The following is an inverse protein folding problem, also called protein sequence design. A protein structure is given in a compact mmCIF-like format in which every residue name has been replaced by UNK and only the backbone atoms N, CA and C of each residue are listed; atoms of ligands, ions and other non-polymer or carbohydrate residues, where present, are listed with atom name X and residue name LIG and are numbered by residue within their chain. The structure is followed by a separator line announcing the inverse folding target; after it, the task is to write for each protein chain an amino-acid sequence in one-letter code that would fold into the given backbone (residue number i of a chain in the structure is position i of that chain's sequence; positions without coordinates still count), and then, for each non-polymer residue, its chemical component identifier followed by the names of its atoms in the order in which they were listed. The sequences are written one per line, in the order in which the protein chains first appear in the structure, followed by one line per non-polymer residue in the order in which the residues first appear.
data_IF_004360828788
#
_entry.id   IF_004360828788
#
_cell.length_a   1.000
_cell.length_b   1.000
_cell.length_c   1.000
_cell.angle_alpha   90.00
_cell.angle_beta   90.00
_cell.angle_gamma   90.00
#
_symmetry.space_group_name_H-M   'P 1'
#
loop_
_entity.id
_entity.type
_entity.pdbx_description
1 polymer ?
#
# COMPACT_ATOMS: atom_id res chain seq x y z
N UNK A 1 -13.51 -22.52 12.20
CA UNK A 1 -12.79 -20.85 11.92
C UNK A 1 -11.26 -21.77 11.98
N UNK A 2 -10.79 -21.15 10.70
CA UNK A 2 -9.00 -21.01 10.73
C UNK A 2 -8.60 -19.69 11.48
N UNK A 3 -7.33 -20.53 12.68
CA UNK A 3 -7.05 -19.34 13.52
C UNK A 3 -6.10 -18.31 12.35
N UNK A 4 -5.67 -16.97 13.17
CA UNK A 4 -4.93 -16.38 12.63
C UNK A 4 -3.64 -16.90 12.26
N UNK A 5 -2.55 -16.60 11.15
CA UNK A 5 -1.67 -17.67 11.02
C UNK A 5 -0.43 -17.19 12.06
N UNK A 6 0.29 -17.85 12.74
CA UNK A 6 1.55 -17.46 13.33
C UNK A 6 2.95 -16.48 12.42
N UNK A 7 2.55 -16.86 10.98
CA UNK A 7 3.42 -15.95 10.27
C UNK A 7 2.50 -15.78 8.87
N UNK A 8 2.27 -14.23 8.88
CA UNK A 8 1.95 -14.10 7.19
C UNK A 8 2.98 -14.18 5.98
N UNK A 9 2.85 -14.99 4.99
CA UNK A 9 3.85 -14.83 3.62
C UNK A 9 3.75 -13.82 2.98
N UNK A 10 4.47 -13.39 2.35
CA UNK A 10 4.83 -12.45 0.98
C UNK A 10 4.59 -13.31 -0.38
N UNK A 11 5.27 -14.62 -0.32
CA UNK A 11 5.78 -15.24 -1.74
C UNK A 11 5.04 -17.06 -1.09
N UNK A 12 5.19 -17.78 -2.01
CA UNK A 12 5.48 -19.45 -1.56
C UNK A 12 6.67 -19.67 -1.02
N UNK A 13 6.74 -20.58 -0.19
CA UNK A 13 7.81 -21.17 0.30
C UNK A 13 8.53 -21.65 -0.50
N UNK A 14 10.02 -21.56 -1.11
CA UNK A 14 10.72 -22.27 -2.64
C UNK A 14 12.35 -22.80 -2.02
N UNK A 15 12.45 -24.06 -2.19
CA UNK A 15 13.90 -24.31 -1.78
C UNK A 15 13.74 -24.32 0.22
N UNK A 16 13.03 -24.70 0.68
CA UNK A 16 13.26 -24.08 2.25
C UNK A 16 13.42 -22.79 2.42
N UNK A 17 13.19 -21.81 1.72
CA UNK A 17 13.45 -20.35 2.30
C UNK A 17 11.84 -19.74 2.51
N UNK A 18 11.51 -19.18 3.49
CA UNK A 18 10.04 -18.84 3.97
C UNK A 18 10.39 -17.38 3.87
N UNK A 19 9.54 -16.38 3.22
CA UNK A 19 10.20 -14.71 3.23
C UNK A 19 8.21 -14.50 3.84
N UNK A 20 8.27 -13.72 5.08
CA UNK A 20 7.12 -13.01 5.89
C UNK A 20 6.62 -11.95 5.12
N UNK A 21 5.52 -11.03 5.28
CA UNK A 21 4.99 -10.22 4.79
C UNK A 21 5.67 -8.98 5.79
N UNK A 22 6.13 -9.11 6.70
CA UNK A 22 7.39 -7.93 7.31
C UNK A 22 8.40 -7.99 6.77
N UNK A 23 9.11 -9.18 6.48
CA UNK A 23 10.58 -9.01 5.60
C UNK A 23 10.30 -8.82 4.51
N UNK A 24 9.54 -9.55 3.80
CA UNK A 24 9.29 -8.38 2.38
C UNK A 24 8.78 -7.00 2.19
N UNK A 25 8.18 -6.46 3.28
CA UNK A 25 8.20 -4.93 3.11
C UNK A 25 9.49 -4.15 3.52
N UNK A 26 9.92 -4.73 4.53
CA UNK A 26 11.03 -4.07 5.20
C UNK A 26 12.61 -4.36 3.99
N UNK A 27 12.64 -5.32 3.52
CA UNK A 27 13.26 -5.40 2.34
C UNK A 27 13.18 -4.34 1.27
N UNK A 28 12.09 -4.30 0.73
CA UNK A 28 11.58 -3.67 -0.47
C UNK A 28 11.68 -1.51 -0.04
N UNK A 29 11.15 -1.29 1.85
CA UNK A 29 11.36 -0.11 2.11
C UNK A 29 13.48 0.17 1.93
N UNK A 30 14.16 -0.91 2.14
CA UNK A 30 15.30 -0.91 2.44
C UNK A 30 15.72 -0.74 0.77
N UNK A 31 15.43 -1.38 -0.30
CA UNK A 31 16.06 -1.83 -1.59
C UNK A 31 15.64 -0.27 -1.77
N UNK A 32 14.20 0.49 -1.14
CA UNK A 32 14.15 2.27 -1.69
C UNK A 32 15.15 3.09 -1.62
N UNK A 33 15.07 3.25 -0.34
CA UNK A 33 16.50 3.87 0.64
C UNK A 33 17.47 3.80 -0.15
N UNK A 34 18.24 2.61 -0.44
CA UNK A 34 19.13 2.46 -1.38
C UNK A 34 19.36 2.65 -2.64
N UNK A 35 18.66 2.84 -3.53
CA UNK A 35 18.46 2.55 -5.07
C UNK A 35 18.65 4.01 -4.98
N UNK A 36 17.31 4.87 -4.04
CA UNK A 36 17.33 6.74 -4.66
C UNK A 36 17.79 7.28 -3.26
N UNK A 37 19.06 7.06 -3.11
CA UNK A 37 19.61 7.81 -1.88
C UNK A 37 19.90 9.10 -2.67
N UNK A 38 19.93 10.43 -1.97
CA UNK A 38 20.30 11.58 -2.64
C UNK A 38 21.40 11.74 -2.86
N UNK A 39 22.65 11.13 -2.30
CA UNK A 39 24.17 11.25 -2.34
C UNK A 39 24.19 10.22 -3.80
N UNK A 40 23.04 8.94 -4.34
CA UNK A 40 23.74 8.21 -5.02
C UNK A 40 23.24 8.44 -6.65
N UNK A 41 24.02 7.89 -7.46
CA UNK A 41 23.75 8.18 -8.83
C UNK A 41 23.06 7.83 -9.39
N UNK A 42 21.84 6.73 -9.20
CA UNK A 42 20.40 6.35 -8.92
C UNK A 42 19.34 7.70 -8.82
N UNK A 43 19.89 8.03 -7.74
CA UNK A 43 19.41 8.88 -6.93
C UNK A 43 18.87 10.40 -7.55
N UNK A 44 20.05 10.56 -8.04
CA UNK A 44 20.16 11.85 -8.67
C UNK A 44 19.69 11.82 -9.90
N UNK A 45 19.55 11.14 -10.62
CA UNK A 45 19.52 11.06 -12.23
C UNK A 45 17.87 10.58 -12.33
N UNK A 46 17.21 10.17 -10.61
CA UNK A 46 16.03 9.79 -11.13
C UNK A 46 15.33 11.15 -10.91
N UNK A 47 15.72 11.93 -10.03
CA UNK A 47 15.48 13.02 -9.50
C UNK A 47 15.75 13.79 -10.37
N UNK A 48 16.84 14.44 -10.96
CA UNK A 48 17.02 15.40 -12.28
C UNK A 48 16.16 14.96 -13.50
N UNK A 49 15.96 13.54 -14.11
CA UNK A 49 15.01 12.93 -14.93
C UNK A 49 13.51 13.79 -14.65
N UNK A 50 12.98 13.77 -13.26
CA UNK A 50 11.72 13.91 -12.80
C UNK A 50 11.84 15.30 -12.62
N UNK A 51 12.62 16.09 -12.94
CA UNK A 51 12.56 17.54 -12.48
C UNK A 51 12.33 17.92 -10.84
N UNK A 52 13.19 17.37 -10.20
CA UNK A 52 13.03 17.53 -8.61
C UNK A 52 14.66 17.93 -8.32
N UNK A 53 14.32 19.24 -8.38
CA UNK A 53 16.00 19.51 -8.79
C UNK A 53 16.04 20.55 -6.93
N UNK A 54 15.09 20.72 -6.29
CA UNK A 54 15.96 21.03 -4.69
C UNK A 54 16.03 20.00 -4.16
N UNK A 55 16.82 19.94 -2.79
CA UNK A 55 17.12 19.26 -1.62
C UNK A 55 15.69 18.51 -1.42
N UNK A 56 14.97 19.57 -1.20
CA UNK A 56 13.39 19.17 0.03
C UNK A 56 12.87 18.24 -1.11
N UNK A 57 12.24 18.62 -2.35
CA UNK A 57 11.83 17.85 -3.37
C UNK A 57 12.42 16.44 -3.48
N UNK A 58 13.90 16.23 -3.47
CA UNK A 58 13.89 14.94 -3.20
C UNK A 58 14.29 14.15 -1.85
N UNK A 59 14.19 14.77 -0.79
CA UNK A 59 14.27 14.05 0.78
C UNK A 59 12.30 13.50 0.47
N UNK A 60 11.58 14.87 -0.05
CA UNK A 60 9.71 14.47 0.08
C UNK A 60 9.92 13.27 -0.93
N UNK A 61 10.28 13.29 -2.43
CA UNK A 61 10.38 11.91 -3.27
C UNK A 61 10.58 10.40 -2.37
N UNK A 62 11.88 10.84 -2.26
CA UNK A 62 12.59 9.47 -0.68
C UNK A 62 11.69 9.02 0.59
N UNK A 63 11.18 10.07 0.87
CA UNK A 63 10.02 9.40 2.05
C UNK A 63 8.77 9.14 1.73
N UNK A 64 8.15 9.47 0.35
CA UNK A 64 6.82 8.88 0.06
C UNK A 64 7.28 7.29 -1.19
N UNK A 65 8.26 7.36 -1.12
CA UNK A 65 8.81 5.84 -1.78
C UNK A 65 8.97 5.08 -1.10
N UNK A 66 9.18 5.46 0.37
CA UNK A 66 9.77 4.40 1.24
C UNK A 66 8.34 3.84 2.03
N UNK A 67 7.66 5.10 2.91
CA UNK A 67 6.91 5.08 3.12
C UNK A 67 5.50 3.92 1.82
N UNK A 68 5.84 4.41 0.39
CA UNK A 68 4.39 3.54 -0.49
C UNK A 68 5.14 2.01 -0.57
N UNK A 69 6.63 1.46 0.08
CA UNK A 69 7.29 0.60 -0.16
C UNK A 69 6.70 -0.43 1.20
N UNK A 70 6.80 0.38 2.15
CA UNK A 70 6.23 -0.25 3.36
C UNK A 70 4.47 -0.98 3.35
N UNK A 71 3.72 0.41 2.43
CA UNK A 71 2.53 -0.30 1.84
C UNK A 71 1.88 -1.14 1.47
N UNK A 72 3.09 -0.83 -0.09
CA UNK A 72 2.60 -1.50 -1.33
C UNK A 72 1.89 -2.77 -1.28
N UNK A 73 2.15 -3.89 -0.54
CA UNK A 73 2.02 -5.54 -0.06
C UNK A 73 1.01 -5.57 0.96
N UNK A 74 0.92 -4.60 2.14
CA UNK A 74 0.35 -4.55 3.12
C UNK A 74 -1.24 -5.78 3.33
N UNK A 75 -2.00 -5.40 1.71
CA UNK A 75 -3.14 -6.17 1.43
C UNK A 75 -2.69 -7.37 1.42
N UNK A 76 -1.58 -7.96 1.63
CA UNK A 76 -1.68 -9.59 1.55
C UNK A 76 -1.94 -10.34 2.66
N UNK A 77 -1.61 -9.04 3.79
CA UNK A 77 -2.04 -9.50 5.05
C UNK A 77 -3.63 -9.84 5.28
N UNK A 78 -4.42 -10.73 4.59
CA UNK A 78 -5.83 -11.40 4.01
C UNK A 78 -5.71 -13.02 3.54
N UNK A 79 -7.14 -13.41 4.15
CA UNK A 79 -6.85 -14.72 4.28
C UNK A 79 -6.66 -15.57 2.40
N UNK A 80 -7.62 -14.97 1.75
CA UNK A 80 -7.26 -15.27 0.09
C UNK A 80 -5.54 -15.70 -0.46
N UNK A 81 -4.92 -14.46 -0.22
CA UNK A 81 -3.31 -14.48 -0.27
C UNK A 81 -2.97 -14.90 0.60
N UNK A 82 -3.23 -15.71 1.71
CA UNK A 82 -2.24 -17.00 2.76
C UNK A 82 -2.94 -17.99 1.92
N UNK A 83 -3.84 -18.23 1.66
CA UNK A 83 -4.60 -19.42 1.46
C UNK A 83 -3.52 -19.57 -0.48
N UNK A 84 -3.84 -18.45 -0.89
CA UNK A 84 -3.10 -18.82 -2.69
C UNK A 84 -1.31 -19.10 -2.29
N UNK A 85 -0.54 -18.91 -1.07
CA UNK A 85 0.59 -18.51 -1.42
C UNK A 85 1.20 -20.14 -0.22
N UNK A 86 0.03 -20.58 0.35
CA UNK A 86 0.17 -22.16 1.49
C UNK A 86 -0.58 -23.36 0.71
N UNK A 87 -1.52 -23.03 -0.37
CA UNK A 87 -1.56 -23.96 -1.03
C UNK A 87 -1.31 -24.49 -2.53
N UNK A 88 -0.58 -25.78 -3.04
CA UNK A 88 -0.33 -26.10 -4.30
C UNK A 88 -1.51 -25.59 -5.06
N UNK A 89 -2.87 -25.48 -4.93
CA UNK A 89 -3.66 -25.32 -6.19
C UNK A 89 -3.91 -24.16 -6.17
N UNK A 90 -4.56 -23.29 -7.06
CA UNK A 90 -5.00 -22.11 -7.26
C UNK A 90 -6.28 -21.82 -6.66
N UNK A 91 -6.17 -20.44 -6.32
CA UNK A 91 -7.55 -19.93 -5.24
C UNK A 91 -6.92 -18.70 -5.88
N UNK A 92 -8.40 -18.38 -6.23
CA UNK A 92 -8.44 -16.90 -6.71
C UNK A 92 -9.01 -16.01 -5.50
N UNK A 93 -8.62 -15.07 -5.67
CA UNK A 93 -8.42 -13.90 -4.50
C UNK A 93 -10.07 -13.39 -5.15
N UNK A 94 -10.71 -12.81 -3.71
CA UNK A 94 -11.36 -12.49 -3.55
C UNK A 94 -11.22 -10.57 -4.51
N UNK A 95 -10.34 -10.17 -3.35
CA UNK A 95 -10.12 -8.74 -4.15
C UNK A 95 -8.18 -8.60 -4.64
N UNK A 96 -8.10 -8.14 -5.19
CA UNK A 96 -6.41 -7.78 -5.42
C UNK A 96 -5.60 -7.39 -4.58
N UNK A 97 -4.89 -7.53 -3.75
CA UNK A 97 -3.67 -7.48 -2.69
C UNK A 97 -3.56 -5.57 -2.89
N UNK A 98 -3.12 -5.66 -3.80
CA UNK A 98 -3.09 -4.21 -4.35
C UNK A 98 -3.89 -3.24 -4.05
N UNK A 99 -5.10 -3.59 -4.15
CA UNK A 99 -6.45 -2.66 -4.35
C UNK A 99 -6.72 -2.97 -2.71
N UNK A 100 -6.63 -3.82 -1.98
CA UNK A 100 -6.58 -3.72 -0.60
C UNK A 100 -5.57 -2.97 0.45
N UNK A 101 -4.36 -2.83 -0.12
CA UNK A 101 -3.04 -2.03 0.35
C UNK A 101 -4.14 -0.34 -0.33
N UNK A 102 -4.55 -0.05 -0.92
CA UNK A 102 -4.96 1.26 -1.34
C UNK A 102 -6.13 1.88 -0.60
N UNK A 103 -7.12 0.61 -0.07
CA UNK A 103 -8.39 0.24 0.53
C UNK A 103 -8.05 1.00 1.99
N UNK A 104 -6.80 0.22 2.51
CA UNK A 104 -6.07 0.65 3.98
C UNK A 104 -5.42 1.95 3.71
N UNK A 105 -4.91 2.46 2.91
CA UNK A 105 -4.50 3.72 3.33
C UNK A 105 -5.67 4.92 2.89
N UNK A 106 -6.98 4.48 2.66
CA UNK A 106 -8.17 5.31 2.21
C UNK A 106 -9.09 5.47 3.87
N UNK A 107 -8.45 4.35 4.76
CA UNK A 107 -9.60 4.63 6.11
C UNK A 107 -9.42 5.77 6.87
N UNK A 108 -10.13 6.30 7.50
CA UNK A 108 -10.45 7.62 7.97
C UNK A 108 -9.15 7.52 8.83
N UNK A 109 -9.15 6.20 9.78
CA UNK A 109 -8.08 6.52 10.69
C UNK A 109 -6.17 6.66 10.32
N UNK A 110 -5.79 5.57 9.03
CA UNK A 110 -5.01 5.90 8.20
C UNK A 110 -5.00 6.82 7.87
N UNK A 111 -5.73 8.03 7.47
CA UNK A 111 -5.79 9.51 6.53
C UNK A 111 -5.52 10.06 7.70
N UNK A 112 -5.97 10.29 8.67
CA UNK A 112 -5.76 11.06 9.92
C UNK A 112 -4.25 11.34 10.59
N UNK A 113 -4.31 9.81 10.53
CA UNK A 113 -2.71 9.16 11.26
C UNK A 113 -1.55 10.12 10.17
N UNK A 114 -1.44 9.82 8.41
CA UNK A 114 -0.84 10.31 7.78
C UNK A 114 -0.55 11.87 7.36
N UNK A 115 -1.87 12.48 7.67
CA UNK A 115 -2.27 14.00 8.03
C UNK A 115 -1.25 14.82 8.54
N UNK A 116 -0.49 13.65 10.07
CA UNK A 116 0.09 14.51 10.97
C UNK A 116 1.47 15.31 10.19
N UNK A 117 1.75 14.67 9.37
CA UNK A 117 3.15 15.13 8.92
C UNK A 117 2.98 15.78 7.04
N UNK A 118 3.35 16.76 7.51
CA UNK A 118 2.91 18.11 6.69
C UNK A 118 3.61 17.86 5.53
N UNK A 119 4.58 16.89 5.29
CA UNK A 119 5.69 16.47 3.94
C UNK A 119 4.77 15.69 3.27
N UNK A 120 4.32 14.58 4.11
CA UNK A 120 3.73 13.54 2.96
C UNK A 120 2.62 13.40 2.62
N UNK A 121 2.41 13.14 1.69
CA UNK A 121 1.13 13.38 0.70
C UNK A 121 0.58 11.91 0.02
N UNK A 122 -0.54 11.69 1.39
CA UNK A 122 -1.11 10.33 1.26
C UNK A 122 -1.64 10.01 -0.27
N UNK A 123 -1.84 10.93 -1.18
CA UNK A 123 -2.52 10.75 -2.29
C UNK A 123 -1.75 10.20 -3.29
N UNK A 124 -0.43 10.60 -3.53
CA UNK A 124 1.20 10.28 -4.30
C UNK A 124 1.37 9.03 -3.39
N UNK A 125 1.38 8.88 -2.28
CA UNK A 125 1.70 7.59 -1.85
C UNK A 125 0.58 6.61 -2.18
N UNK A 126 -0.44 6.94 -1.89
CA UNK A 126 -1.64 5.55 -2.40
C UNK A 126 -1.86 5.98 -4.00
N UNK A 127 -1.78 6.39 -4.80
CA UNK A 127 -1.39 6.40 -5.87
C UNK A 127 -0.21 5.24 -6.78
N UNK A 128 0.67 5.46 -6.11
CA UNK A 128 2.16 4.58 -6.35
C UNK A 128 1.49 2.94 -5.70
N UNK A 129 1.23 3.00 -3.93
CA UNK A 129 0.52 1.59 -3.74
C UNK A 129 -0.61 0.40 -4.84
N UNK A 130 -1.20 1.68 -5.31
CA UNK A 130 -2.47 1.00 -6.59
C UNK A 130 -2.00 0.28 -7.37
N UNK A 131 -0.65 1.61 -7.88
CA UNK A 131 -0.16 0.81 -9.45
C UNK A 131 0.90 0.13 -9.13
N UNK A 132 0.99 -0.02 -8.59
CA UNK A 132 2.61 -1.33 -8.31
C UNK A 132 2.33 -2.55 -9.24
N UNK A 133 1.49 -2.86 -9.41
CA UNK A 133 1.07 -3.95 -10.88
C UNK A 133 0.70 -3.50 -12.00
N UNK A 134 0.61 -1.80 -12.27
CA UNK A 134 -0.13 -1.56 -12.96
C UNK A 134 -1.44 -2.31 -13.65
N UNK A 135 -2.24 -2.79 -12.53
CA UNK A 135 -3.72 -3.38 -12.26
C UNK A 135 -4.86 -2.91 -11.89
N UNK A 136 -4.99 -1.62 -11.93
CA UNK A 136 -5.82 -0.85 -11.61
C UNK A 136 -6.56 0.37 -12.86
N UNK A 137 -7.93 0.12 -12.63
CA UNK A 137 -8.86 1.43 -13.59
C UNK A 137 -9.64 1.89 -12.90
N UNK A 138 -10.22 2.53 -13.18
CA UNK A 138 -11.86 3.07 -12.86
C UNK A 138 -12.64 2.40 -13.21
N UNK A 139 -12.51 1.58 -14.16
CA UNK A 139 -13.69 0.47 -15.31
C UNK A 139 -12.77 -0.69 -15.67
N UNK A 140 -13.89 -1.46 -16.12
CA UNK A 140 -12.74 -2.71 -17.22
C UNK A 140 -12.71 -3.98 -16.53
N UNK A 141 -11.64 -4.69 -16.64
CA UNK A 141 -10.95 -5.88 -16.49
C UNK A 141 -10.16 -5.42 -14.95
N UNK A 142 -9.73 -4.37 -14.84
CA UNK A 142 -9.12 -3.97 -13.83
C UNK A 142 -9.22 -3.19 -13.01
N UNK A 143 -10.92 -2.75 -12.98
CA UNK A 143 -11.73 -1.98 -12.03
C UNK A 143 -11.38 -2.16 -10.27
N UNK A 144 -10.59 -1.00 -10.25
CA UNK A 144 -10.64 -0.96 -8.44
C UNK A 144 -11.57 -1.58 -7.38
N UNK A 145 -11.11 -2.60 -6.46
CA UNK A 145 -12.37 -2.94 -6.06
C UNK A 145 -13.35 -3.90 -5.99
N UNK A 146 -13.26 -4.00 -7.72
CA UNK A 146 -14.05 -5.09 -8.19
C UNK A 146 -13.41 -6.62 -7.87
N UNK A 147 -14.73 -7.26 -6.97
CA UNK A 147 -14.79 -8.36 -6.60
C UNK A 147 -14.76 -9.60 -7.70
N UNK A 148 -13.71 -10.75 -7.40
CA UNK A 148 -13.87 -11.77 -8.31
C UNK A 148 -14.07 -12.95 -7.79
N UNK A 149 -14.33 -12.97 -6.85
CA UNK A 149 -14.62 -14.04 -5.94
C UNK A 149 -15.78 -13.62 -4.59
N UNK A 150 -15.45 -14.06 -3.53
CA UNK A 150 -16.28 -13.75 -2.13
C UNK A 150 -16.49 -12.22 -2.11
N UNK A 151 -17.66 -11.88 -1.68
CA UNK A 151 -17.80 -10.08 -1.27
C UNK A 151 -17.34 -9.98 0.12
N UNK A 152 -17.07 -11.46 1.19
CA UNK A 152 -16.35 -10.99 1.95
C UNK A 152 -15.09 -11.62 2.19
N UNK A 153 -14.49 -10.93 2.85
CA UNK A 153 -12.88 -11.36 2.97
C UNK A 153 -12.08 -10.64 4.19
N UNK A 154 -11.66 -12.16 4.78
CA UNK A 154 -10.85 -11.75 5.81
C UNK A 154 -9.44 -11.36 6.33
N UNK A 155 -9.59 -10.34 6.89
CA UNK A 155 -8.53 -9.44 7.14
C UNK A 155 -7.41 -9.77 8.27
N UNK A 156 -6.03 -9.79 8.05
CA UNK A 156 -5.35 -9.50 9.27
C UNK A 156 -4.41 -8.85 9.45
N UNK A 157 -5.15 -7.75 9.66
CA UNK A 157 -4.33 -6.01 10.08
C UNK A 157 -4.31 -5.72 11.44
N UNK A 158 -4.76 -6.70 12.19
CA UNK A 158 -4.37 -6.95 13.53
C UNK A 158 -3.05 -7.40 13.69
N UNK A 159 -2.22 -8.14 13.10
CA UNK A 159 -1.17 -9.36 13.13
C UNK A 159 -0.27 -8.46 13.21
N UNK A 160 0.76 -9.06 14.50
CA UNK A 160 2.08 -8.45 14.97
C UNK A 160 2.81 -7.71 13.81
N UNK A 161 3.36 -8.79 12.74
CA UNK A 161 3.72 -8.32 11.48
C UNK A 161 3.29 -6.82 10.88
N UNK A 162 1.64 -6.58 10.57
CA UNK A 162 1.25 -5.39 10.16
C UNK A 162 1.77 -3.97 10.72
N UNK A 163 1.70 -4.36 12.35
CA UNK A 163 1.49 -3.61 13.30
C UNK A 163 2.95 -3.10 13.15
N UNK A 164 3.97 -4.10 13.03
CA UNK A 164 5.27 -3.85 12.92
C UNK A 164 6.03 -2.94 12.12
N UNK A 165 4.91 -2.64 10.55
CA UNK A 165 4.95 -1.87 9.77
C UNK A 165 4.77 -0.81 9.85
N UNK A 166 3.52 -0.18 10.75
CA UNK A 166 3.10 0.58 11.10
C UNK A 166 3.97 1.39 12.19
N UNK A 167 4.84 0.35 13.22
CA UNK A 167 6.24 1.14 14.01
C UNK A 167 6.98 1.48 12.94
N UNK A 168 7.53 0.98 12.17
CA UNK A 168 8.67 1.18 10.83
C UNK A 168 8.15 2.26 10.34
N UNK A 169 6.98 2.78 10.33
CA UNK A 169 6.59 4.16 9.27
C UNK A 169 6.70 5.11 10.57
N UNK A 170 5.86 4.75 12.08
CA UNK A 170 6.42 5.94 12.68
C UNK A 170 7.58 6.41 13.19
N UNK A 171 8.63 5.41 13.08
CA UNK A 171 9.81 5.47 12.92
C UNK A 171 10.44 6.38 11.92
N UNK A 172 10.26 6.50 10.74
CA UNK A 172 10.50 7.14 9.98
C UNK A 172 9.80 8.06 9.73
N UNK A 173 9.51 8.62 10.28
CA UNK A 173 8.09 9.80 9.79
C UNK A 173 8.07 10.55 11.38
N UNK A 174 8.06 10.01 12.11
CA UNK A 174 7.62 10.94 13.79
C UNK A 174 6.33 10.89 13.84
N UNK A 175 5.53 10.02 13.40
CA UNK A 175 4.29 10.54 13.34
C UNK A 175 3.69 9.26 14.86
N UNK A 176 2.54 10.16 15.47
CA UNK A 176 2.38 9.73 16.24
C UNK A 176 1.83 8.70 16.68
N UNK A 177 0.89 8.31 18.27
CA UNK A 177 0.35 6.46 18.14
C UNK A 177 -0.40 6.10 16.57
N UNK A 178 0.30 5.03 16.08
CA UNK A 178 -0.39 4.01 14.80
C UNK A 178 -1.85 3.74 15.08
N UNK A 179 -2.46 3.68 13.95
CA UNK A 179 -3.62 4.20 13.98
C UNK A 179 -4.75 2.80 14.51
N UNK A 180 -5.97 2.65 14.82
CA UNK A 180 -6.85 1.60 15.16
C UNK A 180 -7.37 1.00 13.60
N UNK A 181 -6.67 -0.65 13.49
CA UNK A 181 -6.97 -0.73 12.27
C UNK A 181 -8.64 -1.80 12.33
N UNK A 182 -9.33 -1.85 11.65
CA UNK A 182 -10.64 -2.48 11.33
C UNK A 182 -10.08 -3.60 11.97
N UNK A 183 -11.08 -4.54 12.77
CA UNK A 183 -10.95 -5.63 12.41
C UNK A 183 -12.30 -6.72 11.86
N UNK A 184 -12.82 -6.04 11.54
CA UNK A 184 -13.72 -6.30 10.57
C UNK A 184 -13.07 -6.83 9.08
N UNK A 185 -14.03 -7.95 8.71
CA UNK A 185 -13.57 -8.31 7.76
C UNK A 185 -13.80 -7.34 6.38
N UNK A 186 -13.08 -7.29 5.44
CA UNK A 186 -13.25 -6.56 3.90
C UNK A 186 -14.94 -7.08 3.54
N UNK A 187 -15.57 -5.95 3.01
CA UNK A 187 -17.09 -6.45 2.72
C UNK A 187 -17.63 -4.80 1.67
N UNK A 188 -18.30 -5.02 0.89
CA UNK A 188 -19.07 -3.77 -0.06
C UNK A 188 -19.96 -2.91 1.49
N UNK A 189 -19.31 -3.05 2.24
CA UNK A 189 -20.34 -1.90 3.38
C UNK A 189 -19.01 -0.85 4.30
N UNK A 190 -19.41 0.07 5.10
CA UNK A 190 -18.07 0.46 5.68
C UNK A 190 -17.35 -0.50 7.02
N UNK A 191 -16.07 0.03 6.97
CA UNK A 191 -15.76 1.52 6.60
C UNK A 191 -15.14 0.97 4.77
N UNK A 192 -15.29 -0.01 4.57
CA UNK A 192 -14.72 -0.37 2.89
C UNK A 192 -14.70 0.80 1.54
N UNK A 193 -16.44 0.52 1.94
CA UNK A 193 -16.98 1.24 0.83
C UNK A 193 -17.09 2.74 0.99
N UNK A 194 -16.65 3.05 2.03
CA UNK A 194 -16.48 4.76 2.53
C UNK A 194 -14.99 4.98 2.25
N UNK A 195 -13.85 4.36 2.40
CA UNK A 195 -12.70 4.30 1.46
C UNK A 195 -12.22 3.94 0.21
N UNK A 196 -13.13 3.05 -0.47
CA UNK A 196 -13.16 2.71 -1.65
C UNK A 196 -13.59 4.79 -2.51
N UNK A 197 -15.14 5.08 -1.83
CA UNK A 197 -15.72 6.39 -2.60
C UNK A 197 -14.76 7.12 -2.14
N UNK A 198 -14.22 7.62 -1.48
CA UNK A 198 -13.15 8.55 -0.84
C UNK A 198 -12.42 8.61 -1.64
N UNK A 199 -11.27 7.24 -1.82
CA UNK A 199 -9.98 7.01 -3.28
C UNK A 199 -10.68 7.81 -4.47
N UNK A 200 -11.82 6.76 -4.93
CA UNK A 200 -13.01 7.49 -6.05
C UNK A 200 -12.93 8.86 -6.51
N UNK A 201 -13.26 9.35 -5.51
CA UNK A 201 -13.78 10.80 -5.72
C UNK A 201 -12.09 11.80 -5.84
N UNK A 202 -10.68 11.03 -5.04
CA UNK A 202 -9.78 11.70 -4.98
C UNK A 202 -9.23 11.33 -6.77
N UNK A 203 -8.84 10.32 -6.87
CA UNK A 203 -8.73 9.88 -8.51
C UNK A 203 -9.39 11.07 -9.72
N UNK A 204 -10.80 11.50 -9.54
CA UNK A 204 -11.25 12.42 -9.75
C UNK A 204 -11.10 13.73 -9.94
N UNK A 205 -10.93 14.15 -8.84
CA UNK A 205 -10.47 15.64 -8.14
C UNK A 205 -8.79 15.77 -9.19
N UNK A 206 -7.93 14.58 -9.11
CA UNK A 206 -6.59 14.86 -9.51
C UNK A 206 -6.89 14.93 -10.89
N UNK A 207 -8.10 13.92 -11.91
CA UNK A 207 -7.62 14.18 -12.98
C UNK A 207 -8.37 15.40 -13.92
N UNK A 208 -8.95 16.11 -12.64
CA UNK A 208 -9.60 17.30 -12.68
C UNK A 208 -8.33 18.46 -12.86
N UNK A 209 -7.65 18.43 -12.07
CA UNK A 209 -6.28 19.28 -11.70
C UNK A 209 -5.50 19.18 -13.01
N UNK A 210 -5.31 17.90 -12.79
CA UNK A 210 -4.12 17.69 -14.49
C UNK A 210 -5.03 18.37 -15.53
N UNK A 211 -6.22 18.43 -15.94
CA UNK A 211 -6.70 18.87 -17.39
C UNK A 211 -6.60 20.52 -16.60
N UNK A 212 -6.72 20.77 -16.17
CA UNK A 212 -6.58 22.57 -16.11
C UNK A 212 -5.07 22.80 -15.96
N UNK A 213 -4.34 22.13 -15.34
CA UNK A 213 -3.20 22.73 -15.48
C UNK A 213 -2.01 22.56 -17.07
N UNK A 214 -2.81 21.34 -17.87
CA UNK A 214 -2.59 21.40 -19.36
C UNK A 214 -3.08 21.99 -19.91
N UNK A 215 -4.30 22.84 -19.79
CA UNK A 215 -4.50 23.71 -20.36
C UNK A 215 -4.09 25.33 -20.24
N UNK A 216 -2.75 25.35 -19.26
CA UNK A 216 -2.47 26.21 -19.01
C UNK A 216 -0.94 26.39 -19.86
#
# INVERSE_FOLDING_TARGET
MQSIPQTLLAKSPRAGRTVSLEQHLLDTEQAAALIFRPDGRWGRNWCRFFGLLTPEAREKFLLHVRVAALFHDIGKANEDFYRAVTHAAFIQQSLRHEHLSALVLHLPTVRAWLAQHDVLDPDIITAAVLSHHLKAAPDGEWKWCQPRGSRTLRLFLQHAEVQAIFNRITTLTHLGHIPDLPMTPWTDNAPWLEAWQRGMRMAQECARQIRKDNAR
#
